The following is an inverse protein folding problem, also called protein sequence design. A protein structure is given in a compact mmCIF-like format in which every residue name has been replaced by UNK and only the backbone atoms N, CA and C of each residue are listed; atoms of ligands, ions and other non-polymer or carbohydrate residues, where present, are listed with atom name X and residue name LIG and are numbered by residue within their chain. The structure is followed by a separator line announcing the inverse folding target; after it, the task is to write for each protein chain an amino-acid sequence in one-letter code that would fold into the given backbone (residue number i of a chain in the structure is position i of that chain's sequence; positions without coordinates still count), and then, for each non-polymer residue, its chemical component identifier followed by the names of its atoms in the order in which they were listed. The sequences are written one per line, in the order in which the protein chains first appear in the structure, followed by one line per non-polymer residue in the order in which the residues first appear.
data_IF_635931987682
#
_entry.id   IF_635931987682
#
_cell.length_a   1.000
_cell.length_b   1.000
_cell.length_c   1.000
_cell.angle_alpha   90.00
_cell.angle_beta   90.00
_cell.angle_gamma   90.00
#
_symmetry.space_group_name_H-M   'P 1'
#
loop_
_entity.id
_entity.type
_entity.pdbx_description
1 polymer ?
#
# COMPACT_ATOMS: atom_id res chain seq x y z
N UNK A 1 13.70 27.44 102.85
CA UNK A 1 12.55 26.31 103.40
C UNK A 1 11.50 26.62 102.47
N UNK A 2 11.13 26.67 101.02
CA UNK A 2 9.97 26.13 100.58
C UNK A 2 8.61 27.40 100.89
N UNK A 3 8.32 27.99 99.56
CA UNK A 3 7.24 28.32 98.90
C UNK A 3 6.68 28.55 97.56
N UNK A 4 6.20 27.82 96.78
CA UNK A 4 5.63 27.89 95.26
C UNK A 4 5.46 29.56 94.77
N UNK A 5 5.38 29.76 93.13
CA UNK A 5 4.42 29.87 92.44
C UNK A 5 5.12 29.74 90.89
N UNK A 6 3.86 29.01 90.30
CA UNK A 6 3.14 29.05 88.37
C UNK A 6 4.50 30.23 88.21
N UNK A 7 4.88 29.78 86.78
CA UNK A 7 4.47 29.98 85.40
C UNK A 7 4.52 28.76 84.50
N UNK A 8 3.36 28.36 83.56
CA UNK A 8 3.22 27.66 82.03
C UNK A 8 3.40 28.31 81.20
N UNK A 9 4.46 28.36 80.45
CA UNK A 9 4.62 28.30 78.86
C UNK A 9 4.49 27.74 78.42
N UNK A 10 2.92 27.08 77.69
CA UNK A 10 2.50 26.19 76.33
C UNK A 10 3.41 26.54 75.29
N UNK A 11 4.56 26.17 74.76
CA UNK A 11 4.73 25.95 73.34
C UNK A 11 4.41 25.42 72.37
N UNK A 12 3.24 25.60 71.61
CA UNK A 12 2.64 24.81 70.63
C UNK A 12 3.50 24.72 69.26
N UNK A 13 3.66 22.76 69.27
CA UNK A 13 4.76 22.68 68.13
C UNK A 13 3.09 22.35 66.99
N UNK A 14 3.42 23.41 66.06
CA UNK A 14 2.80 23.18 64.96
C UNK A 14 3.07 22.05 63.87
N UNK A 15 3.11 21.20 63.84
CA UNK A 15 3.56 20.03 62.94
C UNK A 15 2.55 20.37 61.89
N UNK A 16 3.49 20.64 60.67
CA UNK A 16 3.21 20.48 59.60
C UNK A 16 2.96 19.34 58.56
N UNK A 17 1.66 18.69 58.72
CA UNK A 17 1.51 17.64 57.74
C UNK A 17 1.33 18.20 56.69
N UNK A 18 2.44 17.96 55.79
CA UNK A 18 2.36 17.96 54.47
C UNK A 18 1.36 16.60 53.90
N UNK A 19 0.38 16.94 53.63
CA UNK A 19 -0.20 15.77 52.46
C UNK A 19 0.35 15.64 51.39
N UNK A 20 1.37 15.02 51.28
CA UNK A 20 1.38 14.79 49.88
C UNK A 20 0.26 14.13 49.08
N UNK A 21 -0.38 14.78 48.62
CA UNK A 21 -1.36 14.21 47.37
C UNK A 21 -0.41 14.14 46.26
N UNK A 22 0.41 12.77 46.08
CA UNK A 22 0.53 12.63 44.96
C UNK A 22 -0.70 12.25 44.03
N UNK A 23 -0.55 13.38 43.45
CA UNK A 23 -1.34 13.44 42.03
C UNK A 23 -0.87 12.44 41.11
N UNK A 24 -1.20 11.44 40.85
CA UNK A 24 -0.69 10.13 39.59
C UNK A 24 -0.74 11.43 38.22
N UNK A 25 0.04 11.35 38.05
CA UNK A 25 0.11 12.00 36.70
C UNK A 25 0.03 10.57 35.68
N UNK A 26 -0.97 10.41 35.07
CA UNK A 26 -1.58 10.18 33.89
C UNK A 26 -0.72 9.90 32.74
N UNK A 27 0.95 9.26 32.82
CA UNK A 27 1.83 9.72 31.71
C UNK A 27 0.34 9.32 30.65
N UNK A 28 0.84 9.79 29.87
CA UNK A 28 0.08 9.68 28.42
C UNK A 28 0.64 9.06 27.94
N UNK A 29 0.26 8.34 27.59
CA UNK A 29 0.66 7.01 26.84
C UNK A 29 0.45 7.34 25.45
N UNK A 30 1.59 7.48 24.15
CA UNK A 30 1.74 7.86 22.99
C UNK A 30 0.68 6.78 22.48
N UNK A 31 -0.64 7.35 21.26
CA UNK A 31 -1.39 6.60 20.63
C UNK A 31 -0.56 5.60 19.44
N UNK A 32 -1.46 4.19 19.64
CA UNK A 32 -1.00 3.22 18.91
C UNK A 32 -0.69 3.03 17.72
N UNK A 33 -1.24 4.08 16.81
CA UNK A 33 -1.56 4.42 15.96
C UNK A 33 -0.66 5.28 15.28
N UNK A 34 0.55 5.52 16.18
CA UNK A 34 1.62 6.48 15.63
C UNK A 34 2.72 5.71 15.88
N UNK A 35 3.75 5.88 14.67
CA UNK A 35 4.88 4.84 14.89
C UNK A 35 5.73 4.95 16.06
N UNK A 36 6.55 4.19 16.73
CA UNK A 36 7.90 3.95 17.34
C UNK A 36 8.75 4.94 16.90
N UNK A 37 8.87 5.16 15.33
CA UNK A 37 9.93 5.60 14.81
C UNK A 37 9.72 5.45 13.43
N UNK A 38 10.04 6.66 13.06
CA UNK A 38 9.77 7.16 11.10
C UNK A 38 11.55 6.94 10.40
N UNK A 39 11.39 6.34 9.38
CA UNK A 39 12.39 6.23 8.98
C UNK A 39 12.61 6.82 7.53
N UNK A 40 13.26 7.25 6.26
CA UNK A 40 13.33 7.56 5.22
C UNK A 40 14.56 6.86 4.48
N UNK A 41 13.87 5.98 3.32
CA UNK A 41 14.60 4.67 2.57
C UNK A 41 15.18 5.26 1.68
N UNK A 42 16.50 5.75 0.97
CA UNK A 42 16.57 5.55 -0.36
C UNK A 42 16.32 4.54 -0.92
N UNK A 43 15.52 4.43 -2.28
CA UNK A 43 15.65 2.74 -2.86
C UNK A 43 16.37 2.89 -4.17
N UNK A 44 18.04 2.74 -4.22
CA UNK A 44 18.45 2.55 -5.91
C UNK A 44 17.21 1.43 -6.64
N UNK A 45 17.16 2.27 -7.63
CA UNK A 45 15.93 1.24 -9.04
C UNK A 45 16.37 2.13 -10.26
N UNK A 46 15.39 1.36 -11.37
CA UNK A 46 15.63 2.09 -12.58
C UNK A 46 14.30 2.67 -13.16
N UNK A 47 14.39 3.21 -13.88
CA UNK A 47 13.58 3.91 -15.00
C UNK A 47 13.47 3.21 -16.32
N UNK A 48 12.98 2.20 -16.77
CA UNK A 48 12.72 1.05 -17.51
C UNK A 48 11.76 1.23 -18.61
N UNK A 49 11.48 0.63 -19.88
CA UNK A 49 10.53 0.18 -20.71
C UNK A 49 9.70 -0.91 -19.97
N UNK A 50 8.21 -1.00 -20.43
CA UNK A 50 7.67 -2.07 -20.07
C UNK A 50 8.47 -3.52 -20.84
N UNK A 51 9.12 -2.89 -22.25
CA UNK A 51 10.11 -4.14 -23.25
C UNK A 51 10.97 -4.45 -22.10
N UNK A 52 11.55 -3.63 -21.78
CA UNK A 52 12.76 -3.83 -21.33
C UNK A 52 12.35 -4.68 -19.94
N UNK A 53 11.75 -4.14 -19.16
CA UNK A 53 10.79 -4.83 -17.89
C UNK A 53 10.81 -6.67 -18.36
N UNK A 54 10.04 -7.00 -19.47
CA UNK A 54 9.65 -7.83 -19.45
C UNK A 54 10.71 -9.21 -20.26
N UNK A 55 11.80 -8.22 -20.71
CA UNK A 55 12.37 -9.13 -20.87
C UNK A 55 13.49 -9.31 -20.17
N UNK A 56 13.71 -8.77 -18.82
CA UNK A 56 14.72 -8.88 -17.71
C UNK A 56 15.73 -8.08 -18.15
N UNK A 57 15.42 -6.52 -19.96
CA UNK A 57 16.58 -6.01 -19.95
C UNK A 57 16.81 -4.95 -18.49
N UNK A 58 18.04 -4.87 -17.49
CA UNK A 58 18.09 -4.24 -16.77
C UNK A 58 19.52 -2.56 -17.17
N UNK A 59 19.05 -2.67 -18.52
CA UNK A 59 20.04 -1.40 -19.01
C UNK A 59 19.04 -0.04 -19.05
N UNK A 60 18.21 0.40 -17.81
CA UNK A 60 17.59 1.27 -17.92
C UNK A 60 18.45 2.82 -17.28
N UNK A 61 17.50 3.82 -17.09
CA UNK A 61 18.02 4.81 -16.52
C UNK A 61 18.16 4.51 -14.95
N UNK A 62 19.36 4.59 -14.39
CA UNK A 62 19.07 4.44 -12.70
C UNK A 62 18.59 5.89 -12.30
N UNK A 63 18.12 5.21 -11.21
CA UNK A 63 17.27 6.21 -10.18
C UNK A 63 17.06 6.04 -8.99
N UNK A 64 17.30 6.61 -7.26
CA UNK A 64 16.81 6.37 -6.07
C UNK A 64 15.37 7.36 -6.01
N UNK A 65 14.64 6.62 -5.92
CA UNK A 65 13.31 6.65 -5.08
C UNK A 65 13.09 6.81 -3.89
N UNK A 66 12.21 6.87 -2.78
CA UNK A 66 12.18 7.26 -1.84
C UNK A 66 10.98 6.00 -0.93
N UNK A 67 11.34 5.83 0.10
CA UNK A 67 10.53 5.05 1.02
C UNK A 67 10.21 5.06 2.43
N UNK A 68 9.07 5.61 2.83
CA UNK A 68 9.02 6.45 4.21
C UNK A 68 8.35 4.91 5.24
N UNK A 69 9.21 4.37 5.87
CA UNK A 69 9.19 2.88 6.65
C UNK A 69 8.85 3.77 8.05
N UNK A 70 7.75 3.60 8.29
CA UNK A 70 6.69 3.62 10.02
C UNK A 70 6.40 2.55 10.87
N UNK A 71 7.49 2.17 11.35
CA UNK A 71 7.91 1.61 12.51
C UNK A 71 6.71 1.39 13.78
N UNK A 72 5.71 0.72 13.55
CA UNK A 72 4.82 0.41 14.69
C UNK A 72 5.45 0.18 16.08
N UNK A 73 4.85 0.02 17.10
CA UNK A 73 5.01 0.12 18.54
C UNK A 73 4.54 -1.28 18.47
N UNK A 74 5.78 -2.10 19.45
CA UNK A 74 6.35 -3.62 19.52
C UNK A 74 7.43 -3.85 19.92
N UNK A 75 7.30 -5.01 20.33
CA UNK A 75 9.12 -5.60 20.57
C UNK A 75 9.24 -6.61 19.68
N UNK A 76 10.73 -6.69 19.22
CA UNK A 76 11.05 -7.64 18.19
C UNK A 76 10.87 -7.09 17.05
N UNK A 77 10.99 -8.36 15.83
CA UNK A 77 10.59 -8.63 14.62
C UNK A 77 9.05 -8.17 14.62
N UNK A 78 9.12 -7.18 13.34
CA UNK A 78 7.49 -6.92 13.62
C UNK A 78 7.02 -7.18 12.15
N UNK A 79 5.52 -7.53 11.38
CA UNK A 79 4.93 -7.90 10.09
C UNK A 79 4.88 -6.41 9.73
N UNK A 80 5.16 -6.19 8.26
CA UNK A 80 5.07 -4.76 6.98
C UNK A 80 3.93 -5.05 6.40
N UNK A 81 3.29 -3.96 6.15
CA UNK A 81 2.41 -4.03 5.06
C UNK A 81 3.05 -2.49 3.85
N UNK A 82 3.54 -3.37 2.87
CA UNK A 82 4.00 -2.17 1.94
C UNK A 82 3.03 -1.35 0.68
N UNK A 83 3.14 -0.45 0.78
CA UNK A 83 2.18 0.16 0.39
C UNK A 83 2.60 1.05 -1.31
N UNK A 84 2.00 0.72 -1.97
CA UNK A 84 2.12 1.32 -3.16
C UNK A 84 1.37 2.50 -3.66
N UNK A 85 1.38 3.83 -4.12
CA UNK A 85 0.49 4.48 -4.66
C UNK A 85 -0.08 4.42 -5.84
N UNK A 86 -0.95 5.18 -6.36
CA UNK A 86 -1.44 5.01 -7.85
C UNK A 86 -1.25 5.97 -8.60
N UNK A 87 -1.77 6.76 -9.55
CA UNK A 87 -1.40 7.73 -10.82
C UNK A 87 -1.19 9.12 -10.15
N UNK A 88 -1.77 9.27 -9.34
CA UNK A 88 -1.57 10.63 -8.69
C UNK A 88 -0.61 10.73 -7.32
N UNK A 89 0.26 9.51 -7.73
CA UNK A 89 1.50 9.67 -6.58
C UNK A 89 0.94 9.81 -5.41
N UNK A 90 1.89 9.73 -4.10
CA UNK A 90 1.98 9.18 -2.45
C UNK A 90 0.95 10.46 -2.12
N UNK A 91 0.19 10.82 -1.52
CA UNK A 91 -1.19 11.21 -0.89
C UNK A 91 -2.11 11.36 0.32
N UNK A 92 -2.67 12.33 0.64
CA UNK A 92 -3.64 11.82 1.59
C UNK A 92 -4.36 10.75 2.48
N UNK A 93 -5.02 9.66 0.83
CA UNK A 93 -5.35 8.52 1.32
C UNK A 93 -4.65 7.25 1.51
N UNK A 94 -3.08 7.20 1.82
CA UNK A 94 -2.30 6.48 2.71
C UNK A 94 -2.58 6.41 4.18
N UNK A 95 -2.91 8.04 4.74
CA UNK A 95 -2.28 7.63 6.07
C UNK A 95 -3.54 7.36 7.08
N UNK A 96 -4.77 6.94 6.53
CA UNK A 96 -5.64 6.42 7.37
C UNK A 96 -5.17 4.89 7.35
N UNK A 97 -4.57 4.36 5.95
CA UNK A 97 -4.32 2.94 6.13
C UNK A 97 -3.04 2.61 7.18
N UNK A 98 -2.48 3.40 7.04
CA UNK A 98 -0.62 3.88 7.54
C UNK A 98 -0.87 3.55 9.39
N UNK A 99 -1.40 4.26 9.84
CA UNK A 99 -2.39 4.96 11.29
C UNK A 99 -2.91 3.69 11.75
N UNK A 100 -3.81 3.06 10.55
CA UNK A 100 -4.96 1.47 11.07
C UNK A 100 -3.45 0.55 11.30
N UNK A 101 -2.77 0.07 10.07
CA UNK A 101 -1.71 -0.93 10.70
C UNK A 101 -1.15 -0.74 11.77
N UNK A 102 -0.65 0.80 11.84
CA UNK A 102 0.02 0.70 12.99
C UNK A 102 -0.11 0.37 14.41
N UNK A 103 -1.59 0.73 14.17
CA UNK A 103 -2.64 0.17 15.47
C UNK A 103 -2.79 -0.98 15.94
N UNK A 104 -2.61 -2.00 14.93
CA UNK A 104 -2.94 -3.22 14.72
C UNK A 104 -1.05 -3.96 15.60
N UNK A 105 -0.37 -3.03 15.27
CA UNK A 105 1.51 -3.06 15.65
C UNK A 105 1.76 -3.54 14.50
N UNK A 106 1.15 -3.35 12.81
CA UNK A 106 1.77 -3.66 11.73
C UNK A 106 2.85 -2.48 11.13
N UNK A 107 4.11 -2.70 10.69
CA UNK A 107 4.86 -1.46 10.57
C UNK A 107 4.38 -1.27 8.84
N UNK A 108 4.68 -0.06 8.54
CA UNK A 108 4.26 0.55 6.91
C UNK A 108 5.77 0.47 6.13
N UNK A 109 5.71 0.22 5.15
CA UNK A 109 6.29 0.92 3.70
C UNK A 109 6.27 1.61 2.96
N UNK A 110 5.57 3.12 2.88
CA UNK A 110 5.44 3.87 1.72
C UNK A 110 6.05 3.95 0.49
N UNK A 111 5.68 3.09 -0.03
CA UNK A 111 7.31 3.59 -1.73
C UNK A 111 6.88 5.00 -2.07
N UNK A 112 7.32 6.27 -2.16
CA UNK A 112 7.35 7.10 -3.29
C UNK A 112 7.73 6.89 -4.64
N UNK A 113 7.33 6.36 -5.41
CA UNK A 113 7.90 6.19 -7.32
C UNK A 113 8.33 7.36 -7.90
N UNK A 114 7.50 8.45 -7.79
CA UNK A 114 7.57 9.47 -7.97
C UNK A 114 8.49 10.34 -8.31
N UNK A 115 8.77 10.89 -6.88
CA UNK A 115 9.63 12.50 -6.72
C UNK A 115 11.26 11.90 -7.27
N UNK A 116 11.37 10.85 -6.84
CA UNK A 116 13.33 10.26 -7.29
C UNK A 116 12.56 10.22 -8.69
N UNK A 117 12.22 10.58 -9.78
CA UNK A 117 11.81 11.06 -11.53
C UNK A 117 11.95 11.91 -11.67
N UNK A 118 11.55 12.37 -11.06
CA UNK A 118 10.97 14.25 -11.13
C UNK A 118 9.36 13.96 -11.26
N UNK A 119 8.69 13.33 -10.82
CA UNK A 119 7.65 13.22 -11.36
C UNK A 119 6.37 13.29 -10.02
N UNK A 120 5.17 13.62 -10.23
CA UNK A 120 4.54 14.40 -8.70
C UNK A 120 3.36 13.34 -9.43
N UNK A 121 2.43 13.28 -10.14
CA UNK A 121 1.51 12.36 -11.08
C UNK A 121 1.65 12.10 -12.33
N UNK A 122 1.28 10.77 -12.49
CA UNK A 122 0.79 10.52 -14.39
C UNK A 122 -0.39 10.64 -14.66
N UNK A 123 -1.24 10.40 -14.28
CA UNK A 123 -2.68 10.64 -14.57
C UNK A 123 -3.05 10.67 -15.74
N UNK A 124 -3.40 12.00 -16.13
CA UNK A 124 -3.27 12.86 -17.30
C UNK A 124 -2.44 12.48 -18.27
N UNK A 125 -1.25 11.88 -18.09
CA UNK A 125 0.03 11.33 -18.92
C UNK A 125 0.69 10.18 -18.18
N UNK A 126 -0.46 8.52 -18.77
CA UNK A 126 -0.06 7.67 -18.13
C UNK A 126 1.62 7.31 -18.87
N UNK A 127 1.83 7.79 -20.30
CA UNK A 127 2.78 7.56 -20.87
C UNK A 127 4.19 8.05 -20.73
N UNK A 128 4.40 8.57 -19.02
CA UNK A 128 5.76 9.43 -18.68
C UNK A 128 6.26 8.29 -17.29
N UNK A 129 5.54 7.28 -17.48
CA UNK A 129 6.20 6.22 -16.77
C UNK A 129 5.99 4.61 -17.47
N UNK A 130 6.65 3.87 -17.57
CA UNK A 130 6.19 2.61 -18.35
C UNK A 130 5.39 1.61 -16.76
N UNK A 131 3.91 1.14 -16.99
CA UNK A 131 3.46 0.60 -15.98
C UNK A 131 4.04 -0.36 -15.42
N UNK A 132 5.02 -1.44 -15.95
CA UNK A 132 6.19 -2.33 -14.66
C UNK A 132 6.62 -1.91 -14.04
N UNK A 133 7.36 -0.67 -13.93
CA UNK A 133 8.08 0.43 -13.17
C UNK A 133 8.29 0.25 -11.34
N UNK A 134 6.92 -0.01 -11.02
CA UNK A 134 6.51 0.06 -9.95
C UNK A 134 7.05 -1.14 -9.13
N UNK A 135 6.96 -2.48 -9.93
CA UNK A 135 7.38 -3.71 -9.56
C UNK A 135 9.02 -3.75 -9.39
N UNK A 136 9.75 -2.70 -10.41
CA UNK A 136 11.09 -2.96 -9.85
C UNK A 136 11.29 -1.90 -8.90
N UNK A 137 10.55 -1.50 -8.52
CA UNK A 137 10.53 -0.29 -7.28
C UNK A 137 10.45 -1.30 -5.71
N UNK A 138 9.26 -1.56 -6.08
CA UNK A 138 8.69 -2.92 -5.11
C UNK A 138 9.75 -3.56 -4.88
N UNK A 139 9.91 -4.52 -5.56
CA UNK A 139 11.39 -5.83 -5.40
C UNK A 139 12.34 -5.16 -4.65
N UNK A 140 12.89 -3.77 -5.17
CA UNK A 140 14.23 -3.08 -4.37
C UNK A 140 13.68 -2.97 -3.03
N UNK A 141 12.43 -1.64 -2.55
CA UNK A 141 11.93 -2.04 -1.48
C UNK A 141 11.95 -2.82 -0.69
N UNK A 142 11.58 -4.51 -0.79
CA UNK A 142 11.46 -5.79 -0.23
C UNK A 142 12.92 -6.24 0.24
N UNK A 143 13.80 -5.77 -0.96
CA UNK A 143 15.55 -6.32 -0.55
C UNK A 143 16.34 -5.25 0.84
N UNK A 144 15.59 -3.94 0.79
CA UNK A 144 15.93 -3.22 2.16
C UNK A 144 14.83 -3.93 3.46
N UNK A 145 13.77 -4.03 3.27
CA UNK A 145 12.69 -4.55 3.83
C UNK A 145 13.38 -6.01 5.02
N UNK A 146 13.64 -6.91 3.51
CA UNK A 146 14.11 -8.21 4.00
C UNK A 146 15.35 -8.13 5.20
N UNK A 147 16.31 -7.19 4.94
CA UNK A 147 17.40 -7.04 5.53
C UNK A 147 17.39 -6.40 7.37
N UNK A 148 16.16 -5.48 7.21
CA UNK A 148 15.84 -4.32 8.54
C UNK A 148 16.11 -5.24 9.71
N UNK A 149 15.96 -5.00 10.77
CA UNK A 149 16.55 -5.44 11.87
C UNK A 149 15.32 -5.69 12.78
N UNK A 150 14.31 -5.10 12.40
CA UNK A 150 13.05 -4.73 12.77
C UNK A 150 11.63 -5.18 11.99
N UNK A 151 12.23 -5.94 11.11
CA UNK A 151 11.04 -6.35 10.12
C UNK A 151 11.20 -8.07 10.09
N UNK A 152 10.22 -8.31 10.56
CA UNK A 152 10.11 -10.28 9.85
C UNK A 152 9.90 -10.43 8.18
N UNK A 153 10.99 -10.84 8.18
CA UNK A 153 11.10 -11.09 6.41
C UNK A 153 9.67 -12.11 5.70
N UNK A 154 9.39 -12.72 6.92
CA UNK A 154 8.58 -14.08 6.41
C UNK A 154 7.13 -13.38 6.42
N UNK A 155 6.52 -11.88 6.80
CA UNK A 155 5.78 -11.16 7.40
C UNK A 155 5.25 -10.09 6.27
N UNK A 156 5.88 -9.53 5.28
CA UNK A 156 6.02 -8.39 4.59
C UNK A 156 4.86 -9.32 3.76
N UNK A 157 3.78 -7.71 3.75
CA UNK A 157 2.79 -7.82 2.49
C UNK A 157 2.39 -6.77 1.46
N UNK A 158 2.45 -6.94 0.43
CA UNK A 158 2.36 -6.10 -0.57
C UNK A 158 0.60 -5.59 -1.01
N UNK A 159 0.24 -3.95 -0.44
CA UNK A 159 -0.85 -3.91 -0.82
C UNK A 159 -0.53 -2.24 -2.05
N UNK A 160 -1.39 -2.13 -3.20
CA UNK A 160 -1.57 -0.82 -3.69
C UNK A 160 -2.91 -0.72 -4.28
N UNK A 161 -2.72 0.43 -5.19
CA UNK A 161 -3.92 1.14 -5.18
C UNK A 161 -4.10 1.39 -6.91
N UNK A 162 -5.20 1.56 -7.61
CA UNK A 162 -5.17 1.84 -8.95
C UNK A 162 -3.79 1.29 -9.70
N UNK A 163 -2.81 2.67 -10.45
CA UNK A 163 -1.43 1.56 -10.94
C UNK A 163 -0.61 0.76 -9.51
N UNK A 164 -0.70 1.11 -8.54
CA UNK A 164 -0.04 0.28 -7.51
C UNK A 164 -0.73 -0.78 -7.24
N UNK A 165 -1.82 -0.66 -7.12
CA UNK A 165 -3.18 -1.97 -7.18
C UNK A 165 -2.52 -3.07 -8.41
N UNK A 166 -2.30 -2.51 -9.99
CA UNK A 166 -1.74 -3.05 -10.62
C UNK A 166 -0.48 -3.98 -10.54
N UNK A 167 0.33 -2.94 -10.01
CA UNK A 167 1.65 -3.17 -9.31
C UNK A 167 1.50 -4.23 -8.38
N UNK A 168 1.06 -4.49 -7.53
CA UNK A 168 0.82 -5.64 -6.82
C UNK A 168 0.42 -6.53 -7.23
N UNK A 169 -1.01 -6.27 -8.17
CA UNK A 169 -1.47 -7.94 -8.73
C UNK A 169 -0.32 -8.30 -9.90
N UNK A 170 0.50 -7.66 -10.52
CA UNK A 170 1.49 -8.58 -11.75
C UNK A 170 3.01 -8.88 -10.73
N UNK A 171 3.16 -7.90 -10.03
CA UNK A 171 4.34 -8.43 -9.15
C UNK A 171 3.85 -9.81 -8.00
N UNK A 172 2.81 -10.71 -8.42
CA UNK A 172 2.73 -12.11 -7.96
C UNK A 172 3.73 -13.06 -8.67
N UNK A 173 3.50 -12.55 -9.89
CA UNK A 173 3.21 -13.17 -11.44
C UNK A 173 5.10 -13.91 -11.18
N UNK A 174 5.02 -15.34 -11.04
CA UNK A 174 6.21 -16.22 -10.89
C UNK A 174 7.41 -15.79 -11.80
N UNK A 175 7.08 -15.16 -13.24
CA UNK A 175 8.41 -14.59 -14.22
C UNK A 175 8.50 -13.31 -13.53
N UNK A 176 7.66 -12.81 -13.30
CA UNK A 176 8.24 -10.99 -12.90
C UNK A 176 9.34 -11.13 -11.21
N UNK A 177 9.16 -12.54 -10.42
CA UNK A 177 9.09 -12.40 -9.24
C UNK A 177 10.65 -13.19 -9.81
N UNK A 178 11.08 -14.25 -10.51
CA UNK A 178 12.15 -14.90 -10.97
C UNK A 178 12.92 -13.98 -11.63
N UNK A 179 12.65 -12.75 -12.50
CA UNK A 179 13.34 -11.47 -13.26
C UNK A 179 13.97 -10.48 -12.59
N UNK A 180 13.03 -10.05 -11.36
CA UNK A 180 13.61 -8.88 -10.73
C UNK A 180 13.69 -8.80 -9.03
N UNK A 181 12.94 -10.02 -8.32
CA UNK A 181 13.40 -10.20 -6.78
C UNK A 181 14.83 -10.50 -6.69
N UNK A 182 15.63 -9.86 -6.28
CA UNK A 182 16.88 -10.28 -5.54
C UNK A 182 16.86 -10.07 -4.02
N UNK A 183 16.23 -9.76 -3.42
CA UNK A 183 15.55 -9.84 -2.10
C UNK A 183 16.34 -11.32 -1.13
N UNK A 184 16.48 -11.86 -1.84
CA UNK A 184 15.99 -13.71 -0.94
C UNK A 184 14.65 -13.65 -0.41
N UNK A 185 13.67 -12.83 -0.15
CA UNK A 185 12.64 -12.57 0.45
C UNK A 185 11.16 -13.05 -0.93
N UNK A 186 9.92 -13.21 0.32
CA UNK A 186 9.15 -13.43 -0.70
C UNK A 186 7.98 -12.59 -0.27
N UNK A 187 7.08 -11.68 -1.06
CA UNK A 187 5.53 -11.91 0.11
C UNK A 187 4.60 -12.16 0.39
N UNK A 188 4.45 -12.28 1.76
CA UNK A 188 3.29 -13.33 2.25
C UNK A 188 1.84 -12.84 2.13
N UNK A 189 1.65 -12.13 1.17
CA UNK A 189 -0.13 -11.95 0.49
C UNK A 189 0.41 -10.65 -0.44
N UNK A 190 -0.79 -10.39 -1.56
CA UNK A 190 -0.45 -9.18 -2.08
C UNK A 190 -2.26 -9.03 -2.10
N UNK A 191 -2.39 -7.24 -2.25
CA UNK A 191 -3.80 -6.88 -1.72
C UNK A 191 -4.14 -5.68 -2.98
N UNK A 192 -3.84 -6.14 -4.27
CA UNK A 192 -4.50 -4.47 -4.93
C UNK A 192 -6.01 -4.58 -4.68
N UNK A 193 -5.80 -2.77 -4.24
CA UNK A 193 -7.10 -2.00 -4.57
C UNK A 193 -7.39 -1.19 -6.38
N UNK A 194 -9.29 -1.78 -6.89
CA UNK A 194 -8.97 -1.65 -7.75
C UNK A 194 -8.03 -1.40 -9.02
N UNK A 195 -7.53 -2.79 -9.21
CA UNK A 195 -5.91 -2.48 -10.15
C UNK A 195 -7.03 -2.58 -11.61
N UNK A 196 -6.07 -2.12 -12.65
CA UNK A 196 -5.82 -2.41 -14.09
C UNK A 196 -5.95 -4.00 -14.36
N UNK A 197 -6.84 -5.09 -14.51
CA UNK A 197 -6.49 -5.89 -15.38
C UNK A 197 -6.52 -6.58 -17.02
N UNK A 198 -6.84 -5.51 -17.48
CA UNK A 198 -6.98 -5.26 -18.70
C UNK A 198 -5.53 -6.40 -19.51
N UNK A 199 -4.35 -6.31 -18.74
CA UNK A 199 -3.28 -6.74 -19.73
C UNK A 199 -2.94 -8.16 -19.25
N UNK A 200 -3.01 -9.38 -20.69
CA UNK A 200 -2.39 -10.67 -20.52
C UNK A 200 -0.97 -10.38 -20.56
N UNK A 201 -0.50 -11.05 -19.68
CA UNK A 201 1.30 -11.40 -20.27
C UNK A 201 1.54 -12.94 -20.16
N UNK A 202 2.48 -13.08 -21.06
CA UNK A 202 2.86 -14.58 -21.12
C UNK A 202 3.06 -14.90 -19.86
N UNK A 203 2.73 -16.05 -19.15
CA UNK A 203 2.33 -17.10 -18.22
C UNK A 203 1.96 -16.48 -16.96
N UNK A 204 0.85 -15.92 -17.29
CA UNK A 204 0.05 -14.87 -16.25
C UNK A 204 -0.73 -15.79 -15.45
N UNK A 205 -1.24 -16.86 -15.28
CA UNK A 205 -1.78 -17.93 -14.72
C UNK A 205 -0.60 -18.27 -13.72
N UNK A 206 0.79 -18.32 -14.00
CA UNK A 206 1.82 -18.58 -12.95
C UNK A 206 1.80 -17.56 -11.97
N UNK A 207 1.39 -17.84 -10.97
CA UNK A 207 1.56 -16.91 -9.80
C UNK A 207 2.42 -17.70 -8.64
N UNK A 208 3.40 -17.14 -7.86
CA UNK A 208 3.85 -17.17 -6.59
C UNK A 208 2.81 -18.17 -5.53
N UNK A 209 3.05 -18.93 -4.65
CA UNK A 209 2.14 -20.08 -4.09
C UNK A 209 1.47 -18.52 -2.77
N UNK A 210 1.11 -17.62 -2.91
CA UNK A 210 0.78 -16.89 -1.51
C UNK A 210 -0.20 -16.02 -2.45
N UNK A 211 -1.74 -16.01 -0.88
CA UNK A 211 -3.03 -15.43 -1.26
C UNK A 211 -2.72 -13.74 -2.21
N UNK A 212 -3.29 -13.64 -2.91
CA UNK A 212 -4.18 -12.64 -3.37
C UNK A 212 -5.48 -11.87 -3.37
N UNK A 213 -5.99 -11.15 -2.75
CA UNK A 213 -7.31 -10.34 -2.40
C UNK A 213 -7.44 -9.05 -3.11
N UNK A 214 -8.21 -9.17 -4.05
CA UNK A 214 -8.80 -8.19 -4.65
C UNK A 214 -9.49 -7.31 -4.36
N UNK A 215 -9.65 -6.23 -4.15
CA UNK A 215 -10.94 -4.92 -3.72
C UNK A 215 -11.75 -4.17 -4.72
N UNK A 216 -12.43 -4.52 -4.67
CA UNK A 216 -12.73 -3.51 -6.53
C UNK A 216 -14.52 -3.02 -5.93
N UNK A 217 -14.53 -1.91 -6.98
CA UNK A 217 -16.06 -1.21 -7.15
C UNK A 217 -16.74 -1.54 -8.64
N UNK A 218 -17.57 -2.17 -8.01
CA UNK A 218 -18.71 -2.11 -9.63
C UNK A 218 -18.41 -1.39 -10.73
N UNK A 219 -18.80 0.22 -10.59
CA UNK A 219 -19.45 0.82 -10.93
C UNK A 219 -18.09 1.94 -11.64
N UNK A 220 -16.91 1.50 -10.60
CA UNK A 220 -15.18 1.45 -11.26
C UNK A 220 -15.58 1.66 -12.95
N UNK A 221 -15.21 2.73 -13.65
CA UNK A 221 -15.31 3.43 -15.07
C UNK A 221 -13.84 4.07 -15.23
N UNK A 222 -12.97 3.90 -14.32
CA UNK A 222 -11.43 4.43 -14.36
C UNK A 222 -10.50 2.70 -14.95
N UNK A 223 -10.99 1.86 -14.07
CA UNK A 223 -10.90 0.18 -14.32
C UNK A 223 -11.17 -0.42 -14.25
N UNK A 224 -12.17 -0.63 -15.44
CA UNK A 224 -13.55 -1.92 -14.97
C UNK A 224 -13.13 -3.50 -14.61
N UNK A 225 -14.18 -3.46 -13.30
CA UNK A 225 -14.04 -4.77 -12.68
C UNK A 225 -14.24 -6.24 -13.20
N UNK A 226 -14.75 -5.52 -14.88
CA UNK A 226 -15.11 -6.79 -15.40
C UNK A 226 -13.75 -7.71 -16.14
N UNK A 227 -12.69 -6.75 -16.07
CA UNK A 227 -11.37 -7.02 -16.55
C UNK A 227 -10.48 -7.80 -15.71
N UNK A 228 -10.68 -7.53 -14.11
CA UNK A 228 -10.30 -8.43 -13.12
C UNK A 228 -10.72 -9.69 -13.29
N UNK A 229 -12.06 -9.51 -12.94
CA UNK A 229 -13.30 -10.95 -12.90
C UNK A 229 -12.91 -11.96 -13.80
N UNK A 230 -12.56 -12.11 -15.30
CA UNK A 230 -11.74 -12.66 -16.52
C UNK A 230 -10.78 -12.94 -16.07
N UNK A 231 -10.01 -12.34 -15.33
CA UNK A 231 -8.43 -12.56 -14.73
C UNK A 231 -8.49 -13.56 -14.02
N UNK A 232 -9.28 -13.55 -12.72
CA UNK A 232 -9.45 -13.77 -11.72
C UNK A 232 -10.11 -15.52 -12.34
N UNK A 233 -11.01 -15.84 -13.02
CA UNK A 233 -11.84 -16.78 -13.41
C UNK A 233 -10.21 -17.95 -13.74
N UNK A 234 -9.49 -17.40 -15.11
CA UNK A 234 -8.24 -17.92 -15.40
C UNK A 234 -6.74 -18.50 -13.67
N UNK A 235 -7.22 -17.78 -13.18
CA UNK A 235 -6.23 -17.80 -11.80
C UNK A 235 -7.08 -18.96 -10.88
N UNK A 236 -8.39 -19.19 -10.80
CA UNK A 236 -9.20 -19.90 -9.98
C UNK A 236 -9.15 -21.08 -10.53
N UNK A 237 -8.83 -21.37 -12.17
CA UNK A 237 -8.85 -22.57 -12.73
C UNK A 237 -7.96 -23.10 -12.85
N UNK A 238 -6.93 -22.43 -12.61
CA UNK A 238 -5.28 -22.50 -12.25
C UNK A 238 -4.86 -22.71 -10.90
N UNK A 239 -6.40 -22.90 -9.75
CA UNK A 239 -6.16 -23.32 -8.20
C UNK A 239 -5.46 -22.31 -7.56
N UNK A 240 -5.07 -21.06 -8.48
CA UNK A 240 -4.56 -20.20 -7.47
C UNK A 240 -5.67 -19.47 -6.26
N UNK A 241 -5.19 -19.21 -5.34
CA UNK A 241 -5.27 -18.57 -3.83
C UNK A 241 -5.37 -17.13 -4.24
N UNK A 242 -6.58 -17.00 -4.63
CA UNK A 242 -7.30 -15.76 -5.35
C UNK A 242 -8.74 -15.40 -4.76
N UNK A 243 -9.09 -14.21 -4.28
CA UNK A 243 -10.29 -13.41 -3.96
C UNK A 243 -10.82 -12.30 -4.73
N UNK A 244 -11.73 -11.69 -4.97
CA UNK A 244 -12.52 -10.55 -5.11
C UNK A 244 -13.38 -10.62 -4.26
N UNK A 245 -13.25 -9.26 -4.36
CA UNK A 245 -14.42 -8.47 -3.30
C UNK A 245 -15.05 -7.34 -3.82
N UNK A 246 -16.19 -7.60 -4.68
CA UNK A 246 -16.78 -6.37 -5.26
C UNK A 246 -17.82 -5.64 -4.29
N UNK A 247 -17.75 -4.50 -4.40
CA UNK A 247 -18.01 -3.25 -4.25
C UNK A 247 -19.38 -2.40 -4.83
N UNK A 248 -20.37 -2.72 -4.33
CA UNK A 248 -21.73 -2.52 -6.08
C UNK A 248 -21.68 -0.76 -6.00
N UNK A 249 -21.77 0.07 -4.78
CA UNK A 249 -22.15 1.08 -5.01
C UNK A 249 -20.93 2.18 -4.82
N UNK A 250 -19.85 1.73 -5.10
CA UNK A 250 -18.34 2.18 -4.48
C UNK A 250 -17.68 2.58 -6.34
N UNK A 251 -17.29 3.98 -6.39
CA UNK A 251 -16.30 3.77 -7.41
C UNK A 251 -14.52 3.99 -7.66
N UNK A 252 -13.88 4.33 -8.64
CA UNK A 252 -12.25 4.17 -8.17
C UNK A 252 -11.76 5.02 -7.03
N UNK A 253 -11.75 4.55 -6.00
CA UNK A 253 -10.46 4.96 -4.66
C UNK A 253 -11.83 5.47 -3.86
N UNK A 254 -12.67 4.16 -4.15
CA UNK A 254 -13.87 4.37 -2.58
C UNK A 254 -12.95 4.30 -1.22
N UNK A 255 -12.20 4.38 -1.15
CA UNK A 255 -11.24 4.04 0.10
C UNK A 255 -10.59 5.44 0.88
N UNK A 256 -10.89 6.44 -0.31
CA UNK A 256 -11.02 7.92 0.40
C UNK A 256 -12.08 8.27 1.52
N UNK A 257 -12.85 7.46 1.77
CA UNK A 257 -14.08 7.19 2.44
C UNK A 257 -13.80 7.09 3.52
N UNK A 258 -12.20 6.92 3.84
CA UNK A 258 -11.79 7.19 5.25
C UNK A 258 -11.00 8.44 5.60
N UNK A 259 -10.98 8.92 4.89
CA UNK A 259 -10.57 10.57 5.01
C UNK A 259 -11.82 10.94 5.51
N UNK A 260 -13.72 10.77 5.01
CA UNK A 260 -14.65 11.08 5.03
C UNK A 260 -15.10 11.89 3.77
N UNK A 261 -14.17 11.24 2.44
CA UNK A 261 -15.20 11.87 1.32
C UNK A 261 -15.88 10.72 0.88
N UNK A 262 -17.35 11.51 0.30
CA UNK A 262 -18.41 10.88 0.04
C UNK A 262 -18.51 11.56 -1.15
N UNK A 263 -18.35 12.44 -2.07
CA UNK A 263 -18.38 12.60 -3.00
C UNK A 263 -17.56 11.67 -4.60
N UNK A 264 -18.53 11.87 -5.58
CA UNK A 264 -17.72 11.68 -6.72
C UNK A 264 -17.30 12.39 -7.73
N UNK A 265 -16.68 12.30 -8.07
CA UNK A 265 -16.01 13.79 -9.16
C UNK A 265 -14.94 12.91 -10.37
N UNK A 266 -15.21 13.53 -11.53
CA UNK A 266 -14.34 13.34 -12.53
C UNK A 266 -13.09 13.60 -12.65
N UNK A 267 -12.14 12.77 -12.57
CA UNK A 267 -11.04 12.99 -12.80
C UNK A 267 -10.69 13.50 -14.10
N UNK A 268 -10.69 14.96 -14.20
CA UNK A 268 -10.41 15.72 -15.82
C UNK A 268 -8.68 14.88 -16.13
N UNK A 269 -9.23 15.00 -17.84
CA UNK A 269 -7.90 14.42 -18.50
C UNK A 269 -7.23 13.14 -17.58
N UNK A 270 -7.74 12.40 -17.05
CA UNK A 270 -6.96 11.10 -16.51
C UNK A 270 -6.95 10.36 -17.73
N UNK A 271 -6.16 9.75 -17.40
CA UNK A 271 -6.01 8.79 -18.93
C UNK A 271 -6.33 7.37 -18.48
N UNK A 272 -7.77 6.21 -18.88
CA UNK A 272 -7.67 5.20 -18.40
C UNK A 272 -7.86 4.45 -20.01
N UNK A 273 -7.15 2.80 -19.90
CA UNK A 273 -7.17 1.82 -21.00
C UNK A 273 -8.17 0.87 -20.86
N UNK A 274 -9.38 1.67 -20.07
CA UNK A 274 -10.43 0.48 -19.99
C UNK A 274 -11.28 0.44 -21.14
N UNK A 275 -10.79 0.97 -22.40
CA UNK A 275 -11.44 -0.01 -23.52
C UNK A 275 -10.07 -0.79 -24.12
N UNK A 276 -9.05 -0.72 -23.51
CA UNK A 276 -8.40 -1.51 -24.25
C UNK A 276 -8.12 -3.05 -23.98
N UNK A 277 -7.58 -3.96 -24.77
CA UNK A 277 -7.11 -4.78 -24.77
C UNK A 277 -5.58 -5.30 -25.08
N UNK A 278 -4.96 -5.43 -23.96
CA UNK A 278 -3.89 -5.21 -23.83
C UNK A 278 -3.02 -6.64 -24.26
N UNK A 279 -2.35 -7.61 -24.71
CA UNK A 279 -1.34 -8.42 -24.78
C UNK A 279 0.20 -8.55 -24.99
N UNK A 280 0.95 -8.77 -24.01
CA UNK A 280 2.26 -9.08 -24.26
C UNK A 280 2.53 -9.88 -25.74
N UNK A 281 3.43 -9.42 -26.52
CA UNK A 281 3.41 -9.55 -27.73
C UNK A 281 4.90 -10.78 -27.83
N UNK A 282 5.65 -10.84 -28.83
CA UNK A 282 7.15 -11.66 -28.89
C UNK A 282 7.96 -10.15 -28.36
N UNK A 283 8.87 -10.60 -28.14
CA UNK A 283 10.34 -9.70 -27.33
C UNK A 283 9.79 -8.87 -26.36
N UNK A 284 8.65 -8.90 -25.55
CA UNK A 284 8.40 -8.18 -24.71
C UNK A 284 7.50 -6.75 -24.80
N UNK A 285 7.25 -7.03 -26.31
CA UNK A 285 6.03 -5.69 -26.64
C UNK A 285 4.78 -5.91 -26.57
N UNK A 286 4.34 -5.07 -25.75
CA UNK A 286 3.04 -4.78 -25.18
C UNK A 286 2.12 -4.36 -26.35
N UNK A 287 1.23 -5.38 -27.16
CA UNK A 287 0.49 -5.34 -27.92
C UNK A 287 -1.20 -4.59 -27.98
N UNK A 288 -1.89 -3.99 -28.87
CA UNK A 288 -3.41 -3.61 -28.52
C UNK A 288 -4.08 -4.95 -29.38
N UNK A 289 -4.46 -5.63 -28.69
CA UNK A 289 -4.98 -7.17 -29.12
C UNK A 289 -5.80 -7.24 -30.55
N UNK A 290 -6.67 -5.64 -30.42
CA UNK A 290 -7.87 -5.14 -31.49
C UNK A 290 -7.07 -4.56 -32.47
N UNK A 291 -5.94 -4.07 -32.56
CA UNK A 291 -5.52 -3.38 -33.53
C UNK A 291 -4.19 -4.29 -34.43
N UNK A 292 -3.66 -5.80 -33.53
CA UNK A 292 -2.18 -6.21 -33.40
C UNK A 292 -1.29 -5.42 -33.26
N UNK A 293 -1.46 -3.95 -32.95
CA UNK A 293 -0.44 -2.74 -33.20
C UNK A 293 0.87 -2.99 -31.91
N UNK A 294 1.83 -2.41 -31.78
CA UNK A 294 2.62 -2.06 -30.29
C UNK A 294 1.30 -0.67 -29.96
N UNK A 295 1.00 -1.29 -28.83
CA UNK A 295 0.19 -0.71 -28.08
C UNK A 295 0.72 1.28 -27.45
N UNK A 296 0.09 2.19 -27.85
CA UNK A 296 0.12 3.59 -26.77
C UNK A 296 -0.60 4.54 -26.60
N UNK A 297 -0.38 5.14 -25.32
CA UNK A 297 -1.53 6.01 -25.18
C UNK A 297 -2.15 7.15 -25.80
N UNK A 298 -1.98 6.57 -27.29
CA UNK A 298 -2.79 7.53 -28.48
C UNK A 298 -3.58 6.35 -29.29
N UNK A 299 -3.66 5.01 -28.94
CA UNK A 299 -4.25 4.03 -29.29
C UNK A 299 -5.98 4.92 -29.30
N UNK A 300 -7.03 4.51 -30.20
CA UNK A 300 -8.35 5.11 -30.24
C UNK A 300 -9.08 4.62 -28.54
N UNK A 301 -8.81 3.65 -28.09
CA UNK A 301 -9.04 2.98 -27.10
C UNK A 301 -8.83 3.50 -25.58
N UNK A 302 -8.04 4.44 -25.49
CA UNK A 302 -7.56 5.58 -24.83
C UNK A 302 -8.95 5.97 -24.11
N UNK A 303 -9.64 6.10 -22.82
CA UNK A 303 -10.28 7.13 -22.76
C UNK A 303 -9.98 8.05 -21.87
N UNK A 304 -10.82 8.82 -21.58
CA UNK A 304 -10.65 10.12 -20.55
C UNK A 304 -11.37 10.70 -19.99
N UNK A 305 -11.17 10.92 -18.27
CA UNK A 305 -12.66 11.58 -17.88
C UNK A 305 -13.15 10.75 -16.45
N UNK A 306 -12.51 9.49 -16.72
CA UNK A 306 -13.26 8.63 -15.53
C UNK A 306 -13.88 9.13 -13.91
N UNK A 307 -14.32 8.75 -13.53
CA UNK A 307 -14.85 9.13 -12.00
C UNK A 307 -14.16 8.42 -11.18
N UNK A 308 -13.45 8.94 -9.94
CA UNK A 308 -13.27 8.63 -8.82
C UNK A 308 -13.76 9.49 -7.49
N UNK A 309 -14.46 8.54 -6.57
CA UNK A 309 -14.78 8.98 -5.26
C UNK A 309 -14.84 8.46 -4.02
N UNK A 310 -14.61 8.33 -2.59
CA UNK A 310 -14.69 8.05 -1.61
C UNK A 310 -16.18 7.64 -1.44
N UNK A 311 -16.41 6.16 -0.85
CA UNK A 311 -17.98 5.60 0.01
C UNK A 311 -17.19 4.86 1.38
N UNK A 312 -17.33 6.32 2.90
CA UNK A 312 -17.03 5.68 3.96
C UNK A 312 -17.23 4.54 4.51
N UNK A 313 -18.79 3.62 3.98
CA UNK A 313 -19.31 2.58 4.57
C UNK A 313 -18.64 1.62 3.89
N UNK A 314 -18.01 1.80 2.28
CA UNK A 314 -17.25 0.50 1.64
C UNK A 314 -15.68 0.55 2.34
N UNK A 315 -15.39 2.03 2.73
CA UNK A 315 -14.15 2.07 3.19
C UNK A 315 -13.81 1.61 4.39
N UNK A 316 -14.74 1.62 4.96
CA UNK A 316 -14.49 0.92 6.82
C UNK A 316 -14.78 -0.85 5.93
N UNK A 317 -15.49 -1.09 5.28
CA UNK A 317 -15.89 -2.27 5.27
C UNK A 317 -14.32 -3.09 4.68
N UNK A 318 -13.88 -2.23 3.63
CA UNK A 318 -12.47 -2.96 2.73
C UNK A 318 -11.72 -2.42 3.78
N UNK A 319 -11.12 -1.81 4.85
CA UNK A 319 -10.50 -1.83 5.59
C UNK A 319 -10.36 -2.90 6.79
N UNK A 320 -11.66 -3.15 7.02
CA UNK A 320 -11.83 -4.63 8.06
C UNK A 320 -11.60 -5.81 7.29
N UNK A 321 -11.75 -6.14 6.33
CA UNK A 321 -11.80 -7.41 5.58
C UNK A 321 -10.07 -7.38 5.32
N UNK A 322 -9.97 -6.35 5.16
CA UNK A 322 -7.96 -6.41 4.89
C UNK A 322 -7.70 -6.78 6.26
N UNK A 323 -8.16 -6.21 7.71
CA UNK A 323 -7.84 -6.29 8.73
C UNK A 323 -7.72 -7.79 9.48
N UNK A 324 -9.10 -8.34 8.78
CA UNK A 324 -9.61 -10.01 9.41
C UNK A 324 -8.46 -10.65 8.95
N UNK A 325 -7.83 -10.13 7.34
CA UNK A 325 -7.24 -11.24 6.78
C UNK A 325 -5.97 -10.96 7.30
N UNK A 326 -5.80 -9.98 7.49
CA UNK A 326 -3.80 -9.57 7.90
C UNK A 326 -3.88 -10.38 9.42
N UNK A 327 -5.00 -10.46 10.61
CA UNK A 327 -5.04 -11.02 12.05
C UNK A 327 -4.99 -12.54 11.49
N UNK A 328 -5.29 -13.18 10.73
CA UNK A 328 -5.22 -14.19 10.46
C UNK A 328 -3.83 -14.73 9.95
N UNK A 329 -3.34 -13.85 9.10
CA UNK A 329 -2.09 -14.23 7.91
C UNK A 329 -0.91 -14.26 8.76
N UNK A 330 -0.73 -13.24 9.83
CA UNK A 330 0.15 -12.85 11.04
C UNK A 330 -0.04 -13.70 11.90
N UNK A 331 -0.94 -14.62 12.47
CA UNK A 331 -1.65 -14.62 13.75
C UNK A 331 -1.16 -13.49 14.70
N UNK A 332 -2.37 -12.73 14.38
CA UNK A 332 -2.24 -11.66 15.21
C UNK A 332 -3.33 -11.69 16.45
N UNK A 333 -2.53 -12.14 17.58
CA UNK A 333 -3.44 -12.17 19.14
C UNK A 333 -3.87 -10.81 19.96
#
# INVERSE_FOLDING_TARGET
MLANWRVAVTAAIFCTGALFFCAETSAQSIPKDIAARTEIYPIPSLTISDQQFLTGDANGKEVTVAGEFRIAQGTGKLPVVMLMHGSSGVGAGMDPWVRHFNAMGISTFVIDGFSGRGLTMVGPNQALLGRLNFIVDIYRALEILAKHPRVDPDKIVLMGFSRGGQATLYASLERFHKLWNKSGAQFAAYIPFYPDCSTSYVTDADVVARPIRIFHGTPDDYNPVSSCKAYLARLQEAKRDVVLTEYPDSQHGFDAGLLGVSAIAVSANAQSARNCRLTEGESGVLMNADTQAPFTYKDACIAINPHVGGNPATAKEAQKAVSDFLQVLFKLG
#
